data_IF_553252961909
#
_entry.id   IF_553252961909
#
_cell.length_a   1.000
_cell.length_b   1.000
_cell.length_c   1.000
_cell.angle_alpha   90.00
_cell.angle_beta   90.00
_cell.angle_gamma   90.00
#
_symmetry.space_group_name_H-M   'P 1'
#
loop_
_entity.id
_entity.type
_entity.pdbx_description
1 polymer ?
#
# COMPACT_ATOMS: atom_id res chain seq x y z
N UNK A 1 1.94 16.50 -13.13
CA UNK A 1 2.33 15.09 -12.85
C UNK A 1 0.83 14.42 -13.21
N UNK A 2 0.89 13.98 -14.63
CA UNK A 2 -0.64 13.17 -15.30
C UNK A 2 -0.87 11.62 -14.95
N UNK A 3 -0.40 11.72 -13.78
CA UNK A 3 -0.71 9.44 -13.25
C UNK A 3 -2.11 9.55 -13.60
N UNK A 4 -2.91 10.11 -12.74
CA UNK A 4 -4.39 9.44 -12.37
C UNK A 4 -5.29 9.30 -13.75
N UNK A 5 -5.79 10.56 -13.93
CA UNK A 5 -6.42 11.01 -14.92
C UNK A 5 -5.87 10.02 -16.07
N UNK A 6 -4.79 10.22 -16.31
CA UNK A 6 -4.61 9.09 -17.68
C UNK A 6 -4.46 7.36 -17.81
N UNK A 7 -4.16 7.51 -16.77
CA UNK A 7 -4.50 5.80 -16.04
C UNK A 7 -5.76 5.53 -15.67
N UNK A 8 -7.05 5.89 -15.58
CA UNK A 8 -7.99 5.93 -15.31
C UNK A 8 -8.64 6.17 -17.02
N UNK A 9 -8.24 6.73 -17.47
CA UNK A 9 -9.10 6.61 -18.48
C UNK A 9 -8.62 5.21 -19.90
N UNK A 10 -7.09 5.12 -19.74
CA UNK A 10 -7.02 3.58 -19.94
C UNK A 10 -7.91 2.64 -19.35
N UNK A 11 -7.73 2.85 -18.43
CA UNK A 11 -8.12 1.35 -17.59
C UNK A 11 -9.96 1.11 -17.82
N UNK A 12 -10.56 2.29 -17.82
CA UNK A 12 -11.64 2.12 -18.72
C UNK A 12 -12.23 1.79 -19.60
N UNK A 13 -10.93 2.55 -21.12
CA UNK A 13 -10.58 1.07 -22.04
C UNK A 13 -10.54 0.09 -22.14
N UNK A 14 -9.81 -0.31 -21.25
CA UNK A 14 -9.14 -1.77 -21.46
C UNK A 14 -10.58 -2.82 -20.26
N UNK A 15 -11.53 -1.89 -20.24
CA UNK A 15 -12.98 -2.01 -19.81
C UNK A 15 -12.97 -2.89 -18.17
N UNK A 16 -12.16 -2.31 -17.71
CA UNK A 16 -12.25 -2.86 -16.01
C UNK A 16 -13.33 -1.85 -14.97
N UNK A 17 -14.08 -2.36 -13.93
CA UNK A 17 -15.24 -2.04 -13.29
C UNK A 17 -14.97 -0.74 -12.88
N UNK A 18 -16.51 0.29 -12.78
CA UNK A 18 -15.64 1.60 -12.89
C UNK A 18 -15.11 1.68 -11.40
N UNK A 19 -15.65 1.34 -10.69
CA UNK A 19 -15.45 1.16 -8.88
C UNK A 19 -13.75 1.23 -9.30
N UNK A 20 -13.32 -0.01 -9.91
CA UNK A 20 -11.69 -0.11 -9.91
C UNK A 20 -11.36 0.94 -10.42
N UNK A 21 -12.02 1.52 -11.53
CA UNK A 21 -11.22 2.90 -12.21
C UNK A 21 -10.97 3.91 -11.06
N UNK A 22 -12.39 4.06 -10.50
CA UNK A 22 -12.35 5.61 -9.46
C UNK A 22 -11.43 4.85 -8.59
N UNK A 23 -11.16 3.82 -7.92
CA UNK A 23 -9.94 3.45 -6.62
C UNK A 23 -8.59 3.66 -7.17
N UNK A 24 -8.22 3.45 -8.50
CA UNK A 24 -6.68 4.06 -8.92
C UNK A 24 -7.04 5.51 -9.54
N UNK A 25 -7.96 6.01 -9.41
CA UNK A 25 -7.92 7.84 -9.42
C UNK A 25 -7.66 8.28 -8.27
N UNK A 26 -8.18 7.45 -6.93
CA UNK A 26 -8.01 8.18 -5.70
C UNK A 26 -6.85 7.60 -4.96
N UNK A 27 -6.41 6.70 -5.42
CA UNK A 27 -5.15 6.16 -4.59
C UNK A 27 -3.91 7.39 -4.13
N UNK A 28 -3.82 7.74 -5.25
CA UNK A 28 -2.20 8.55 -4.77
C UNK A 28 -3.39 10.39 -4.06
N UNK A 29 -3.06 10.53 -2.84
CA UNK A 29 -3.17 11.17 -2.14
C UNK A 29 -2.92 12.70 -2.43
N UNK A 30 -1.80 13.10 -3.20
CA UNK A 30 -1.02 14.20 -3.89
C UNK A 30 -2.04 14.76 -5.13
N UNK A 31 -1.92 13.91 -6.00
CA UNK A 31 -2.91 14.04 -7.37
C UNK A 31 -4.54 13.74 -7.13
N UNK A 32 -5.12 13.12 -6.22
CA UNK A 32 -6.77 12.84 -5.92
C UNK A 32 -7.33 14.38 -6.45
N UNK A 33 -8.37 14.05 -6.76
CA UNK A 33 -8.82 15.37 -7.19
C UNK A 33 -10.03 15.53 -6.37
N UNK A 34 -10.32 14.36 -5.27
CA UNK A 34 -11.02 14.77 -3.87
C UNK A 34 -10.94 13.77 -3.00
N UNK A 35 -11.57 14.11 -1.76
CA UNK A 35 -11.15 13.16 -0.36
C UNK A 35 -11.78 11.49 -0.79
N UNK A 36 -11.01 10.71 -0.74
CA UNK A 36 -11.41 9.26 -0.86
C UNK A 36 -13.48 9.06 0.40
N UNK A 37 -13.77 8.57 -0.40
CA UNK A 37 -15.16 8.28 0.53
C UNK A 37 -15.58 6.57 0.39
N UNK A 38 -14.93 6.06 -0.39
CA UNK A 38 -15.64 4.45 -0.56
C UNK A 38 -14.43 3.73 -0.10
N UNK A 39 -15.20 2.39 0.73
CA UNK A 39 -14.17 1.37 1.64
C UNK A 39 -13.28 0.76 0.20
N UNK A 40 -13.28 0.70 -1.07
CA UNK A 40 -12.60 0.10 -1.88
C UNK A 40 -11.09 1.77 -2.16
N UNK A 41 -11.41 2.66 -1.92
CA UNK A 41 -10.50 4.08 -2.07
C UNK A 41 -9.70 3.68 -1.46
N UNK A 42 -10.19 3.48 0.29
CA UNK A 42 -9.86 3.44 1.43
C UNK A 42 -8.44 2.28 1.28
N UNK A 43 -8.99 1.18 1.10
CA UNK A 43 -8.38 -0.28 1.27
C UNK A 43 -7.22 -0.09 -0.09
N UNK A 44 -7.50 0.41 -1.14
CA UNK A 44 -6.51 0.83 -2.22
C UNK A 44 -5.09 1.69 -1.85
N UNK A 45 -5.58 2.62 -1.51
CA UNK A 45 -4.47 3.79 -1.14
C UNK A 45 -3.56 2.92 0.46
N UNK A 46 -4.06 2.17 1.30
CA UNK A 46 -3.61 1.78 2.34
C UNK A 46 -3.08 0.67 2.40
N UNK A 47 -3.12 -0.13 1.02
CA UNK A 47 -2.58 -1.47 0.41
C UNK A 47 -1.46 -1.37 -0.31
N UNK A 48 -1.39 -0.13 -1.26
CA UNK A 48 -0.14 0.52 -1.44
C UNK A 48 0.73 0.63 -1.14
N UNK A 49 0.61 1.70 -0.19
CA UNK A 49 1.15 2.11 0.70
C UNK A 49 2.07 1.73 1.66
N UNK A 50 1.15 0.56 2.09
CA UNK A 50 2.05 -0.23 3.24
C UNK A 50 2.95 -1.18 2.92
N UNK A 51 2.68 -1.38 1.05
CA UNK A 51 3.79 -2.23 0.53
C UNK A 51 5.24 -1.53 0.75
N UNK A 52 5.40 -0.54 0.44
CA UNK A 52 6.90 0.62 0.51
C UNK A 52 7.10 0.29 2.10
N UNK A 53 6.51 0.47 3.21
CA UNK A 53 6.67 0.33 4.26
C UNK A 53 7.55 -1.17 4.44
N UNK A 54 6.26 -2.13 4.05
CA UNK A 54 6.94 -3.54 4.46
C UNK A 54 8.55 -3.50 3.64
N UNK A 55 8.41 -3.42 2.70
CA UNK A 55 9.70 -3.18 1.88
C UNK A 55 10.87 -2.55 2.31
N UNK A 56 11.02 -1.56 3.05
CA UNK A 56 11.90 -0.77 3.55
C UNK A 56 12.20 -1.45 5.33
N UNK A 57 11.63 -2.50 5.27
CA UNK A 57 11.50 -3.16 6.72
C UNK A 57 12.07 -4.47 6.80
N UNK A 58 11.89 -5.10 5.42
CA UNK A 58 12.52 -6.10 4.48
C UNK A 58 14.32 -5.56 4.53
N UNK A 59 14.46 -4.62 3.66
CA UNK A 59 16.17 -4.07 3.14
C UNK A 59 16.63 -4.28 4.96
N UNK A 60 16.24 -3.73 5.78
CA UNK A 60 17.13 -3.87 7.08
C UNK A 60 17.21 -4.93 7.55
N UNK A 61 16.58 -6.18 7.31
CA UNK A 61 16.88 -7.55 7.81
C UNK A 61 18.12 -8.09 7.20
N UNK A 62 18.52 -9.28 7.77
CA UNK A 62 20.32 -9.37 8.06
C UNK A 62 19.98 -10.05 6.19
N UNK A 63 18.48 -11.11 5.80
CA UNK A 63 18.47 -11.51 4.54
C UNK A 63 18.20 -11.02 3.90
N UNK A 64 17.41 -9.57 4.42
CA UNK A 64 16.76 -8.93 3.15
C UNK A 64 15.41 -9.62 2.23
N UNK A 65 14.80 -10.41 3.02
CA UNK A 65 13.45 -11.11 2.66
C UNK A 65 12.35 -10.73 3.65
N UNK A 66 11.06 -10.51 2.68
CA UNK A 66 9.86 -10.11 3.55
C UNK A 66 9.22 -11.14 4.10
N UNK A 67 9.47 -12.76 3.91
CA UNK A 67 9.05 -13.47 4.42
C UNK A 67 10.13 -13.87 5.84
N UNK A 68 10.85 -13.13 6.40
CA UNK A 68 11.44 -13.00 7.47
C UNK A 68 10.94 -11.38 8.37
N UNK A 69 9.95 -10.63 7.64
CA UNK A 69 9.53 -10.14 8.33
C UNK A 69 8.53 -9.94 9.64
N UNK A 70 8.53 -9.67 10.46
CA UNK A 70 7.49 -9.70 11.71
C UNK A 70 6.74 -8.68 11.74
N UNK A 71 5.33 -8.91 11.67
CA UNK A 71 3.97 -8.18 11.70
C UNK A 71 4.48 -7.00 13.02
N UNK A 72 4.85 -7.55 13.87
CA UNK A 72 5.30 -6.41 15.23
C UNK A 72 6.00 -5.31 14.24
N UNK A 73 7.15 -5.94 13.80
CA UNK A 73 8.56 -4.89 13.29
C UNK A 73 7.92 -4.11 12.33
N UNK A 74 6.46 -4.26 11.37
CA UNK A 74 6.31 -3.10 10.53
C UNK A 74 4.93 -1.84 11.68
N UNK A 75 4.28 -3.08 12.41
CA UNK A 75 4.15 -1.54 13.27
C UNK A 75 4.48 -0.82 14.16
N UNK A 76 5.44 -1.14 14.23
CA UNK A 76 6.89 -0.63 14.82
C UNK A 76 6.80 0.32 14.58
N UNK A 77 7.66 0.19 12.79
CA UNK A 77 8.40 1.30 11.91
C UNK A 77 6.77 2.06 11.62
N UNK A 78 5.68 2.05 11.92
CA UNK A 78 4.40 2.98 11.67
C UNK A 78 4.59 4.04 12.55
N UNK A 79 5.41 3.66 14.05
CA UNK A 79 5.70 5.26 14.96
C UNK A 79 7.09 5.62 14.57
N UNK A 80 7.75 5.06 13.68
CA UNK A 80 9.15 5.82 13.54
C UNK A 80 8.87 6.68 12.11
N UNK A 81 8.71 7.89 12.44
CA UNK A 81 8.31 9.10 11.46
C UNK A 81 9.58 9.01 10.18
N UNK A 82 10.86 9.27 11.18
CA UNK A 82 11.86 8.94 10.12
C UNK A 82 12.86 7.98 9.19
N UNK A 83 12.33 6.79 9.49
CA UNK A 83 12.06 5.31 9.03
C UNK A 83 11.32 5.43 7.57
N UNK A 84 11.96 5.43 6.67
CA UNK A 84 11.07 5.37 5.54
C UNK A 84 10.61 6.76 5.25
N UNK A 85 10.41 8.00 5.30
CA UNK A 85 9.84 9.17 5.51
C UNK A 85 9.91 9.85 4.18
N UNK A 86 9.36 8.67 3.17
CA UNK A 86 8.53 8.88 2.21
C UNK A 86 7.03 8.70 2.20
N UNK A 87 7.08 7.73 3.11
CA UNK A 87 5.92 6.62 2.80
C UNK A 87 4.55 7.69 4.07
N UNK A 88 3.71 7.99 3.41
CA UNK A 88 2.46 8.62 3.96
C UNK A 88 1.71 7.13 4.98
N UNK A 89 1.80 7.66 6.48
CA UNK A 89 1.23 6.85 7.79
C UNK A 89 0.07 6.98 7.52
N UNK A 90 -0.45 8.31 7.38
CA UNK A 90 -1.71 8.23 7.34
C UNK A 90 -2.51 7.55 6.23
N UNK A 91 -1.88 7.96 5.11
CA UNK A 91 -2.79 7.09 4.09
C UNK A 91 -2.43 5.48 4.25
N UNK A 92 -1.49 4.67 5.11
CA UNK A 92 -1.91 3.53 5.85
C UNK A 92 -2.80 3.42 6.87
N UNK A 93 -3.12 4.43 7.24
CA UNK A 93 -3.90 3.99 8.53
C UNK A 93 -5.36 4.40 8.23
N UNK A 94 -5.28 4.26 6.60
CA UNK A 94 -6.96 4.73 6.21
C UNK A 94 -7.77 2.78 6.30
N UNK A 95 -6.92 2.02 6.25
CA UNK A 95 -7.48 0.31 6.61
C UNK A 95 -8.25 0.61 8.04
N UNK A 96 -8.10 1.82 8.87
CA UNK A 96 -9.06 1.35 9.82
C UNK A 96 -10.67 2.04 9.63
N UNK A 97 -10.69 2.81 8.15
CA UNK A 97 -12.17 3.04 7.68
C UNK A 97 -12.50 2.03 6.62
N UNK A 98 -11.70 1.10 6.52
CA UNK A 98 -12.56 -0.19 6.14
C UNK A 98 -12.90 -1.35 7.17
N UNK A 99 -12.46 -0.90 8.74
CA UNK A 99 -13.48 -1.93 9.23
C UNK A 99 -11.42 -2.94 9.88
N UNK A 100 -10.44 -2.95 9.48
CA UNK A 100 -9.31 -3.30 9.77
C UNK A 100 -8.76 -3.15 10.50
N UNK A 101 -8.23 -3.44 11.39
CA UNK A 101 -7.08 -2.86 12.15
C UNK A 101 -5.29 -3.04 11.75
N UNK A 102 -4.42 -1.90 12.17
CA UNK A 102 -3.28 -1.71 11.97
C UNK A 102 -2.80 -3.18 12.07
N UNK A 103 -2.74 -3.84 12.84
CA UNK A 103 -1.90 -5.14 12.80
C UNK A 103 -2.78 -5.91 12.49
N UNK A 104 -3.89 -6.35 11.91
CA UNK A 104 -4.20 -7.52 11.16
C UNK A 104 -4.35 -6.61 9.67
N UNK A 105 -4.20 -5.97 9.32
CA UNK A 105 -3.56 -5.03 8.05
C UNK A 105 -2.53 -5.32 7.34
N UNK A 106 -1.21 -5.53 8.32
CA UNK A 106 0.08 -5.45 8.37
C UNK A 106 0.19 -6.63 8.29
N UNK A 107 -0.69 -7.64 9.00
CA UNK A 107 -0.43 -9.25 8.80
C UNK A 107 -0.79 -9.77 7.27
N UNK A 108 -1.90 -9.17 6.67
CA UNK A 108 -2.57 -9.81 5.59
C UNK A 108 -1.65 -8.91 4.67
N UNK A 109 -1.07 -8.06 4.46
CA UNK A 109 -0.06 -6.97 3.45
C UNK A 109 0.87 -8.01 3.33
N UNK A 110 1.74 -8.58 5.05
CA UNK A 110 2.82 -9.37 4.60
C UNK A 110 2.66 -10.50 4.27
N UNK A 111 1.63 -11.21 4.33
CA UNK A 111 1.31 -12.55 4.07
C UNK A 111 1.48 -12.51 2.60
N UNK A 112 0.60 -11.62 1.43
CA UNK A 112 -0.13 -11.12 0.66
C UNK A 112 1.31 -11.36 -0.19
N UNK A 113 2.28 -10.35 0.51
CA UNK A 113 3.55 -9.75 -0.63
C UNK A 113 4.66 -11.16 -0.16
N UNK A 114 4.54 -12.24 0.64
CA UNK A 114 5.89 -13.00 1.03
C UNK A 114 5.29 -14.24 0.50
N UNK A 115 3.67 -14.56 -0.63
CA UNK A 115 3.56 -15.38 -1.44
C UNK A 115 3.48 -15.61 -2.75
N UNK A 116 4.31 -13.87 -2.87
CA UNK A 116 4.67 -13.62 -4.62
C UNK A 116 6.20 -12.90 -4.27
N UNK A 117 7.07 -13.63 -3.16
CA UNK A 117 8.22 -12.82 -3.00
C UNK A 117 8.91 -12.97 -4.05
N UNK A 118 9.29 -13.94 -4.58
CA UNK A 118 9.66 -14.59 -5.15
C UNK A 118 9.99 -14.13 -6.74
N UNK A 119 8.78 -13.29 -7.26
CA UNK A 119 8.46 -12.31 -8.21
C UNK A 119 8.70 -11.00 -8.16
N UNK A 120 8.72 -10.24 -6.95
CA UNK A 120 9.28 -9.41 -6.57
C UNK A 120 11.03 -9.39 -6.53
N UNK A 121 11.26 -8.56 -7.41
CA UNK A 121 12.85 -8.50 -7.31
C UNK A 121 13.44 -8.24 -6.16
N UNK A 122 13.09 -8.55 -4.99
CA UNK A 122 14.41 -7.50 -4.15
C UNK A 122 15.33 -8.55 -3.70
N UNK A 123 16.37 -9.50 -4.81
CA UNK A 123 17.23 -9.80 -4.81
C UNK A 123 18.25 -9.45 -6.01
N UNK A 124 19.35 -8.98 -5.38
CA UNK A 124 20.21 -7.64 -6.54
C UNK A 124 20.96 -8.70 -7.15
#
# INVERSE_FOLDING_TARGET
>A
MRHGPEGAALLRSEGLPPEAVDAVLMHNEKAAPAERSTLFQHALAAGETITGLIFAVALVYPDKKISSVKTKSVVKRMKEKLFAASVNRDAIMECEKTGIPINDFAELALKSLSEVEHTLQLTS
#
